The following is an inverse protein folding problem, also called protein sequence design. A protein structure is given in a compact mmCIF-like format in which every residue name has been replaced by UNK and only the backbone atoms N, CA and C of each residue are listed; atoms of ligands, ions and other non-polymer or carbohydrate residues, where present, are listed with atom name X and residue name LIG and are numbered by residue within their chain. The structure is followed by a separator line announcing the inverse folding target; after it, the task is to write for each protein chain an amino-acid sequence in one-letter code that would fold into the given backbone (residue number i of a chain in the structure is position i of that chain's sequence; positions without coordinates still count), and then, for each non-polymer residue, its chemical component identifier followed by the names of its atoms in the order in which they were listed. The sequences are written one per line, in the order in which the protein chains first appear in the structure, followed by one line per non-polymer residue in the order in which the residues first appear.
data_IF_555894216347
#
_entry.id   IF_555894216347
#
_cell.length_a   1.000
_cell.length_b   1.000
_cell.length_c   1.000
_cell.angle_alpha   90.00
_cell.angle_beta   90.00
_cell.angle_gamma   90.00
#
_symmetry.space_group_name_H-M   'P 1'
#
loop_
_entity.id
_entity.type
_entity.pdbx_description
1 polymer ?
#
# COMPACT_ATOMS: atom_id res chain seq x y z
N UNK A 1 -7.54 -50.68 -9.39
CA UNK A 1 -7.40 -49.47 -8.06
C UNK A 1 -6.45 -48.75 -7.98
N UNK A 2 -4.95 -48.97 -8.25
CA UNK A 2 -3.69 -48.18 -8.16
C UNK A 2 -3.73 -47.58 -9.10
N UNK A 3 -3.90 -47.98 -10.63
CA UNK A 3 -4.15 -46.97 -11.67
C UNK A 3 -5.21 -45.89 -11.45
N UNK A 4 -6.37 -46.03 -11.35
CA UNK A 4 -7.28 -44.88 -10.89
C UNK A 4 -6.54 -43.94 -9.94
N UNK A 5 -5.94 -44.63 -8.74
CA UNK A 5 -5.55 -43.22 -7.69
C UNK A 5 -3.98 -42.55 -8.14
N UNK A 6 -3.42 -43.04 -8.95
CA UNK A 6 -2.47 -42.29 -9.97
C UNK A 6 -3.29 -41.45 -10.89
N UNK A 7 -4.36 -41.76 -11.26
CA UNK A 7 -4.52 -40.71 -12.30
C UNK A 7 -5.68 -39.25 -11.79
N UNK A 8 -6.07 -39.93 -10.69
CA UNK A 8 -6.43 -39.08 -9.94
C UNK A 8 -5.14 -38.20 -9.16
N UNK A 9 -4.17 -38.04 -8.74
CA UNK A 9 -2.88 -38.33 -8.34
C UNK A 9 -2.61 -36.90 -9.25
N UNK A 10 -2.48 -37.64 -10.76
CA UNK A 10 -2.00 -36.80 -11.78
C UNK A 10 -2.71 -35.37 -11.57
N UNK A 11 -4.00 -35.64 -11.88
CA UNK A 11 -5.14 -34.31 -12.23
C UNK A 11 -4.76 -33.42 -11.12
N UNK A 12 -4.41 -34.46 -9.45
CA UNK A 12 -5.17 -33.31 -8.34
C UNK A 12 -3.53 -32.29 -9.11
N UNK A 13 -2.45 -33.38 -8.46
CA UNK A 13 -1.24 -32.15 -8.80
C UNK A 13 -1.29 -31.46 -9.83
N UNK A 14 -2.17 -31.24 -11.06
CA UNK A 14 -2.20 -30.52 -12.58
C UNK A 14 -2.86 -29.63 -11.98
N UNK A 15 -4.32 -29.64 -11.14
CA UNK A 15 -4.82 -28.78 -10.50
C UNK A 15 -4.22 -27.92 -9.76
N UNK A 16 -3.41 -28.54 -8.71
CA UNK A 16 -2.58 -27.74 -7.58
C UNK A 16 -1.39 -26.52 -8.12
N UNK A 17 -0.72 -27.57 -9.32
CA UNK A 17 -0.02 -26.50 -9.67
C UNK A 17 -0.97 -25.49 -10.52
N UNK A 18 -1.62 -25.59 -11.16
CA UNK A 18 -2.39 -24.35 -12.04
C UNK A 18 -2.95 -23.60 -11.27
N UNK A 19 -3.60 -23.91 -9.27
CA UNK A 19 -3.72 -23.07 -8.36
C UNK A 19 -2.89 -21.86 -8.13
N UNK A 20 -1.62 -23.12 -7.66
CA UNK A 20 -0.29 -22.58 -7.09
C UNK A 20 0.23 -21.14 -8.02
N UNK A 21 0.54 -21.82 -9.32
CA UNK A 21 0.98 -20.78 -10.53
C UNK A 21 -0.25 -19.71 -10.55
N UNK A 22 -1.76 -19.76 -10.03
CA UNK A 22 -2.14 -18.68 -10.50
C UNK A 22 -2.13 -17.27 -9.54
N UNK A 23 -1.96 -17.98 -8.19
CA UNK A 23 -1.67 -16.98 -6.79
C UNK A 23 -0.53 -16.07 -7.18
N UNK A 24 0.35 -17.48 -7.47
CA UNK A 24 2.05 -16.90 -7.70
C UNK A 24 1.89 -15.44 -8.87
N UNK A 25 0.84 -15.75 -9.84
CA UNK A 25 0.81 -14.74 -10.83
C UNK A 25 0.20 -13.48 -10.45
N UNK A 26 -0.93 -13.58 -9.53
CA UNK A 26 -1.66 -12.01 -8.77
C UNK A 26 -0.75 -12.09 -7.88
N UNK A 27 -0.07 -12.24 -6.72
CA UNK A 27 0.70 -12.36 -5.75
C UNK A 27 1.86 -11.09 -6.65
N UNK A 28 2.69 -11.79 -7.62
CA UNK A 28 3.49 -10.99 -8.36
C UNK A 28 3.29 -9.35 -9.15
N UNK A 29 1.83 -9.46 -9.29
CA UNK A 29 1.26 -8.32 -9.62
C UNK A 29 0.89 -7.29 -8.69
N UNK A 30 0.36 -8.09 -7.58
CA UNK A 30 0.05 -7.17 -6.42
C UNK A 30 1.18 -6.29 -5.27
N UNK A 31 1.98 -7.28 -5.14
CA UNK A 31 3.58 -7.34 -4.60
C UNK A 31 3.81 -5.76 -4.40
N UNK A 32 4.30 -5.00 -5.98
CA UNK A 32 4.59 -3.69 -5.93
C UNK A 32 3.96 -2.78 -5.77
N UNK A 33 2.66 -3.13 -6.01
CA UNK A 33 1.53 -1.91 -5.13
C UNK A 33 1.35 -2.20 -3.68
N UNK A 34 1.50 -2.89 -2.91
CA UNK A 34 1.42 -3.35 -1.23
C UNK A 34 2.72 -2.80 -0.99
N UNK A 35 3.67 -3.26 -2.19
CA UNK A 35 5.37 -2.46 -1.14
C UNK A 35 4.98 -1.00 -1.48
N UNK A 36 4.59 -0.24 -2.44
CA UNK A 36 4.49 0.64 -2.58
C UNK A 36 4.10 1.59 -1.31
N UNK A 37 2.46 0.73 -0.82
CA UNK A 37 1.69 1.14 0.13
C UNK A 37 2.36 1.16 1.16
N UNK A 38 3.33 0.17 1.61
CA UNK A 38 4.11 -0.20 2.46
C UNK A 38 5.02 0.90 3.16
N UNK A 39 5.66 1.48 1.77
CA UNK A 39 6.64 2.74 1.63
C UNK A 39 6.08 4.16 2.12
N UNK A 40 4.60 4.01 1.74
CA UNK A 40 3.49 5.38 1.85
C UNK A 40 3.35 5.47 3.15
N UNK A 41 2.96 4.15 4.20
CA UNK A 41 2.58 4.57 5.38
C UNK A 41 4.14 4.28 6.23
N UNK A 42 5.55 4.31 5.90
CA UNK A 42 6.52 3.77 6.33
C UNK A 42 6.81 5.52 5.85
N UNK A 43 6.56 6.66 5.24
CA UNK A 43 6.78 7.92 5.17
C UNK A 43 5.81 8.85 6.16
N UNK A 44 4.67 8.41 6.10
CA UNK A 44 3.86 8.99 7.05
C UNK A 44 4.35 8.82 8.48
N UNK A 45 4.46 7.69 8.54
CA UNK A 45 5.41 7.50 10.14
C UNK A 45 6.59 8.43 10.65
N UNK A 46 7.47 8.10 9.09
CA UNK A 46 8.30 9.52 9.28
C UNK A 46 8.26 10.89 9.95
N UNK A 47 7.46 11.36 8.88
CA UNK A 47 6.68 12.53 9.19
C UNK A 47 5.91 12.69 10.76
N UNK A 48 5.43 11.76 11.13
CA UNK A 48 4.42 11.65 12.00
C UNK A 48 5.91 11.96 13.60
N UNK A 49 7.14 10.70 13.38
CA UNK A 49 8.03 11.20 14.08
C UNK A 49 8.74 12.26 14.37
N UNK A 50 8.88 13.24 13.52
CA UNK A 50 9.64 14.38 13.17
C UNK A 50 9.57 15.40 13.99
N UNK A 51 10.58 15.37 15.07
CA UNK A 51 10.34 16.60 15.95
C UNK A 51 9.70 18.19 15.67
N UNK A 52 8.64 18.16 16.55
CA UNK A 52 8.10 19.20 16.04
C UNK A 52 6.83 19.75 15.08
N UNK A 53 6.58 18.05 14.66
CA UNK A 53 5.12 18.25 13.35
C UNK A 53 3.98 18.55 13.84
N UNK A 54 3.88 18.58 15.43
CA UNK A 54 2.37 19.14 15.49
C UNK A 54 2.50 20.70 15.69
N UNK A 55 3.70 21.53 15.44
CA UNK A 55 3.83 23.04 15.51
C UNK A 55 3.92 23.49 14.13
N UNK A 56 3.95 22.31 13.42
CA UNK A 56 4.25 22.40 11.88
C UNK A 56 2.94 23.36 11.06
N UNK A 57 3.22 24.47 10.08
CA UNK A 57 2.32 24.22 9.00
C UNK A 57 1.57 23.36 8.32
N UNK A 58 0.78 23.10 7.89
CA UNK A 58 0.22 21.81 6.91
C UNK A 58 1.52 21.62 5.42
N UNK A 59 1.74 22.91 5.06
CA UNK A 59 2.63 23.18 3.75
C UNK A 59 3.64 22.59 4.10
N UNK A 60 4.40 22.64 5.45
CA UNK A 60 5.65 21.79 5.64
C UNK A 60 5.29 20.96 5.88
N UNK A 61 4.10 20.30 6.34
CA UNK A 61 4.19 18.45 6.60
C UNK A 61 4.05 17.97 5.02
N UNK A 62 3.41 18.91 4.48
CA UNK A 62 3.29 18.28 2.96
C UNK A 62 4.43 17.93 1.91
N UNK A 63 4.72 19.33 2.37
CA UNK A 63 6.60 18.98 2.08
C UNK A 63 7.37 17.84 2.27
N UNK A 64 7.54 17.92 3.61
CA UNK A 64 8.33 16.42 3.97
C UNK A 64 7.82 15.20 3.76
N UNK A 65 6.34 15.12 3.86
CA UNK A 65 5.99 14.11 3.14
C UNK A 65 6.34 13.49 1.75
N UNK A 66 6.08 14.80 0.89
CA UNK A 66 6.41 14.23 -0.72
C UNK A 66 8.18 14.15 -0.93
N UNK A 67 8.81 14.76 0.18
CA UNK A 67 10.02 14.56 -0.04
C UNK A 67 10.30 12.77 0.67
N UNK A 68 9.94 12.32 1.21
CA UNK A 68 9.94 10.95 2.03
C UNK A 68 9.17 10.25 0.84
N UNK A 69 8.07 10.54 0.18
CA UNK A 69 7.50 9.68 -0.84
C UNK A 69 8.67 9.84 -1.94
N UNK A 70 9.25 10.88 -2.37
CA UNK A 70 10.01 11.15 -3.85
C UNK A 70 11.51 9.94 -3.74
N UNK A 71 12.28 10.05 -2.68
CA UNK A 71 13.18 9.46 -1.91
C UNK A 71 12.13 7.72 -1.76
N UNK A 72 11.51 7.17 -2.05
CA UNK A 72 10.97 5.85 -1.40
C UNK A 72 10.49 5.28 -2.91
N UNK A 73 10.70 6.46 -3.89
CA UNK A 73 10.17 5.95 -5.36
C UNK A 73 8.78 5.59 -5.13
N UNK A 74 7.99 6.61 -4.65
CA UNK A 74 6.34 6.59 -4.62
C UNK A 74 5.92 7.16 -5.53
N UNK A 75 4.90 6.63 -6.20
CA UNK A 75 4.60 7.82 -7.53
C UNK A 75 2.79 7.33 -7.61
N UNK A 76 2.56 7.06 -6.91
CA UNK A 76 1.16 7.06 -7.23
C UNK A 76 0.15 7.83 -6.51
N UNK A 77 1.23 8.13 -5.21
CA UNK A 77 0.41 9.79 -4.34
C UNK A 77 0.71 11.09 -4.86
N UNK A 78 -0.36 11.62 -5.26
CA UNK A 78 -0.15 12.83 -5.97
C UNK A 78 -0.97 14.04 -4.80
N UNK A 79 -0.85 15.05 -4.72
CA UNK A 79 -1.08 16.26 -3.99
C UNK A 79 -2.35 16.20 -3.40
N UNK A 80 -3.04 15.70 -4.28
CA UNK A 80 -4.96 15.33 -4.59
C UNK A 80 -5.35 14.57 -3.53
N UNK A 81 -4.15 13.14 -3.07
CA UNK A 81 -4.58 12.63 -1.79
C UNK A 81 -3.93 12.52 -0.93
N UNK A 82 -3.67 13.69 -0.45
CA UNK A 82 -3.17 13.81 0.82
C UNK A 82 -4.09 14.94 1.04
N UNK A 83 -4.56 14.75 2.41
CA UNK A 83 -5.50 15.77 3.23
C UNK A 83 -4.54 15.95 4.52
N UNK A 84 -4.15 17.02 5.42
CA UNK A 84 -3.70 17.60 6.57
C UNK A 84 -5.00 18.32 7.02
N UNK A 85 -6.07 18.07 8.03
CA UNK A 85 -6.21 18.51 8.97
C UNK A 85 -6.11 18.91 9.82
N UNK A 86 -7.11 19.77 10.76
CA UNK A 86 -6.89 20.48 12.19
C UNK A 86 -7.84 20.65 12.98
N UNK A 87 -9.05 19.58 12.64
CA UNK A 87 -10.74 19.39 12.92
C UNK A 87 -10.43 19.00 14.57
N UNK A 88 -10.15 17.79 14.23
CA UNK A 88 -10.38 16.82 15.54
C UNK A 88 -8.87 16.57 15.50
N UNK A 89 -7.77 17.32 16.25
CA UNK A 89 -6.89 17.55 16.62
C UNK A 89 -5.96 17.47 15.03
N UNK A 90 -4.81 17.46 14.92
CA UNK A 90 -3.59 17.70 13.64
C UNK A 90 -3.12 15.93 12.83
N UNK A 91 -4.19 15.66 11.61
CA UNK A 91 -3.55 14.50 11.25
C UNK A 91 -3.67 14.76 10.37
N UNK A 92 -2.59 13.31 9.74
CA UNK A 92 -2.29 13.35 8.11
C UNK A 92 -2.88 12.48 7.66
N UNK A 93 -3.97 12.39 6.60
CA UNK A 93 -4.25 11.20 5.55
C UNK A 93 -3.79 11.31 3.83
N UNK A 94 -4.04 10.03 3.89
CA UNK A 94 -3.60 9.83 2.47
C UNK A 94 -4.43 8.51 2.07
N UNK A 95 -5.16 8.73 0.90
CA UNK A 95 -6.16 7.90 0.71
C UNK A 95 -5.98 8.14 -0.66
N UNK A 96 -5.89 6.90 -1.39
CA UNK A 96 -5.18 6.95 -3.01
C UNK A 96 -5.78 5.46 -3.22
N UNK A 97 -6.23 5.40 -5.23
CA UNK A 97 -6.33 4.17 -5.35
C UNK A 97 -4.88 3.92 -6.35
N UNK A 98 -5.05 2.75 -6.75
CA UNK A 98 -3.81 1.86 -8.16
C UNK A 98 -4.60 1.11 -8.93
N UNK A 99 -4.49 1.18 -10.31
CA UNK A 99 -4.97 0.43 -10.53
C UNK A 99 -4.30 -0.16 -11.96
N UNK A 100 -4.04 -1.57 -11.87
CA UNK A 100 -3.10 -1.94 -12.83
C UNK A 100 -3.68 -3.32 -13.64
N UNK A 101 -3.29 -3.63 -14.59
CA UNK A 101 -4.09 -4.38 -15.66
C UNK A 101 -3.52 -5.99 -15.05
N UNK A 102 -4.58 -6.68 -14.54
CA UNK A 102 -4.21 -8.37 -14.55
C UNK A 102 -3.81 -9.34 -15.43
N UNK A 103 -5.44 -9.97 -16.22
CA UNK A 103 -5.21 -10.53 -16.84
C UNK A 103 -5.92 -9.92 -18.29
N UNK A 104 -5.75 -10.23 -19.74
CA UNK A 104 -6.23 -10.00 -20.82
C UNK A 104 -7.26 -8.34 -20.57
N UNK A 105 -8.40 -8.45 -20.41
CA UNK A 105 -9.42 -6.63 -20.19
C UNK A 105 -9.41 -7.10 -18.91
N UNK A 106 -8.61 -7.57 -18.11
CA UNK A 106 -9.17 -7.30 -16.61
C UNK A 106 -8.57 -6.25 -15.73
N UNK A 107 -8.33 -5.69 -14.74
CA UNK A 107 -7.72 -5.00 -14.13
C UNK A 107 -8.38 -5.17 -12.35
N UNK A 108 -7.37 -4.71 -11.65
CA UNK A 108 -7.28 -4.66 -10.47
C UNK A 108 -7.05 -3.06 -9.57
N UNK A 109 -8.28 -2.92 -9.21
CA UNK A 109 -8.08 -1.93 -8.29
C UNK A 109 -7.53 -1.98 -6.50
N UNK A 110 -6.89 -1.43 -6.26
CA UNK A 110 -6.29 -1.39 -5.25
C UNK A 110 -6.47 -0.07 -4.11
N UNK A 111 -7.29 -0.05 -3.50
CA UNK A 111 -7.94 1.06 -2.50
C UNK A 111 -6.90 1.16 -1.34
N UNK A 112 -6.76 2.26 -0.80
CA UNK A 112 -5.67 2.38 0.29
C UNK A 112 -6.12 3.87 0.93
N UNK A 113 -6.03 3.78 2.65
CA UNK A 113 -6.49 4.64 2.97
C UNK A 113 -6.09 4.87 4.22
N UNK A 114 -5.36 5.85 4.87
CA UNK A 114 -4.46 5.67 6.02
C UNK A 114 -4.27 6.76 6.76
N UNK A 115 -4.27 7.02 8.01
CA UNK A 115 -4.28 8.27 8.61
C UNK A 115 -3.34 8.19 10.06
N UNK A 116 -2.85 9.03 9.60
CA UNK A 116 -1.85 9.31 11.28
C UNK A 116 -1.92 10.59 12.24
N UNK A 117 -1.63 10.28 13.24
CA UNK A 117 -2.05 11.72 14.33
C UNK A 117 -0.45 12.21 14.44
N UNK A 118 -0.82 13.57 14.15
CA UNK A 118 0.57 15.02 14.25
C UNK A 118 0.44 15.51 15.17
N UNK A 119 0.92 14.18 16.44
CA UNK A 119 0.59 15.12 17.94
C UNK A 119 1.80 15.15 18.52
N UNK A 120 2.24 15.93 19.12
CA UNK A 120 3.80 15.80 19.85
C UNK A 120 4.40 14.74 20.37
N UNK A 121 5.45 14.44 20.26
CA UNK A 121 5.81 13.19 20.57
C UNK A 121 6.26 13.64 22.30
N UNK A 122 6.05 12.14 22.60
CA UNK A 122 6.15 12.19 24.68
C UNK A 122 4.50 12.46 25.12
N UNK A 123 3.87 12.83 24.33
CA UNK A 123 2.78 13.23 24.76
C UNK A 123 1.44 12.54 24.59
N UNK A 124 1.88 11.50 24.12
CA UNK A 124 0.79 10.29 23.96
C UNK A 124 0.94 9.10 24.99
#
# INVERSE_FOLDING_TARGET
MHNRQRGLTLIGFVVLLALVGFFAFIGMKLFPVYAEYYSVVSAMKGVQAEPGVADMPPERVRDLLFRRLYISYVESVDNKHVKISRKDGYTLNVKYEVRRPLIYNLDFVASFDKTVELTRQGGD
#
